data_IF_027931014754
#
_entry.id   IF_027931014754
#
_cell.length_a   1.000
_cell.length_b   1.000
_cell.length_c   1.000
_cell.angle_alpha   90.00
_cell.angle_beta   90.00
_cell.angle_gamma   90.00
#
_symmetry.space_group_name_H-M   'P 1'
#
loop_
_entity.id
_entity.type
_entity.pdbx_description
1 polymer ?
#
# COMPACT_ATOMS: atom_id res chain seq x y z
N UNK A 1 -23.19 1.43 -2.50
CA UNK A 1 -21.87 1.79 -2.51
C UNK A 1 -22.04 3.40 -2.82
N UNK A 2 -22.40 4.40 -3.40
CA UNK A 2 -22.04 5.68 -3.29
C UNK A 2 -22.96 5.96 -2.66
N UNK A 3 -24.59 5.60 -2.71
CA UNK A 3 -25.39 5.80 -1.29
C UNK A 3 -25.01 6.03 -0.41
N UNK A 4 -24.47 4.96 0.22
CA UNK A 4 -24.14 4.90 1.71
C UNK A 4 -22.83 5.28 2.02
N UNK A 5 -21.82 5.65 0.96
CA UNK A 5 -20.44 5.79 1.40
C UNK A 5 -20.27 7.30 1.36
N UNK A 6 -21.14 7.77 0.39
CA UNK A 6 -20.60 9.40 -0.47
C UNK A 6 -19.37 9.81 -0.72
N UNK A 7 -18.35 9.23 -1.26
CA UNK A 7 -17.03 9.32 -1.19
C UNK A 7 -16.69 10.68 -2.18
N UNK A 8 -15.84 11.05 -1.90
CA UNK A 8 -14.93 11.70 -2.64
C UNK A 8 -14.20 11.38 -3.85
N UNK A 9 -13.50 10.20 -3.49
CA UNK A 9 -12.67 9.48 -4.57
C UNK A 9 -12.76 7.82 -4.15
N UNK A 10 -12.73 7.27 -5.59
CA UNK A 10 -13.39 5.74 -5.62
C UNK A 10 -12.12 4.69 -5.66
N UNK A 11 -11.64 4.15 -4.89
CA UNK A 11 -11.40 2.92 -5.44
C UNK A 11 -11.60 1.96 -6.64
N UNK A 12 -11.32 1.50 -7.77
CA UNK A 12 -11.35 0.06 -8.31
C UNK A 12 -10.94 -0.98 -8.70
N UNK A 13 -9.94 -1.07 -7.50
CA UNK A 13 -8.54 -1.93 -7.93
C UNK A 13 -8.13 -1.80 -8.85
N UNK A 14 -8.45 -2.82 -10.10
CA UNK A 14 -7.05 -2.94 -11.17
C UNK A 14 -6.03 -3.11 -11.13
N UNK A 15 -5.61 -4.26 -9.86
CA UNK A 15 -4.54 -5.03 -9.85
C UNK A 15 -4.55 -6.92 -10.65
N UNK A 16 -3.77 -7.22 -10.45
CA UNK A 16 -3.45 -8.77 -10.87
C UNK A 16 -4.43 -9.19 -12.01
N UNK A 17 -4.53 -8.60 -12.96
CA UNK A 17 -5.55 -8.65 -14.08
C UNK A 17 -4.84 -10.20 -14.99
N UNK A 18 -4.82 -11.69 -14.88
CA UNK A 18 -4.35 -12.69 -15.43
C UNK A 18 -4.92 -12.51 -16.99
N UNK A 19 -4.19 -12.18 -18.12
CA UNK A 19 -4.28 -12.33 -19.45
C UNK A 19 -4.79 -13.85 -19.58
N UNK A 20 -3.64 -15.03 -19.43
CA UNK A 20 -4.36 -16.45 -19.98
C UNK A 20 -5.42 -16.94 -19.51
N UNK A 21 -6.16 -15.79 -18.32
CA UNK A 21 -7.60 -16.26 -17.62
C UNK A 21 -8.42 -15.88 -19.47
N UNK A 22 -8.18 -15.02 -19.48
CA UNK A 22 -8.74 -13.91 -20.62
C UNK A 22 -8.21 -14.90 -21.99
N UNK A 23 -7.65 -15.58 -21.96
CA UNK A 23 -6.97 -15.85 -23.42
C UNK A 23 -7.86 -17.19 -23.55
N UNK A 24 -8.34 -17.97 -22.36
CA UNK A 24 -8.89 -18.99 -22.21
C UNK A 24 -10.21 -19.23 -22.70
N UNK A 25 -10.59 -17.96 -22.65
CA UNK A 25 -12.74 -17.76 -22.16
C UNK A 25 -12.65 -17.66 -23.85
N UNK A 26 -13.46 -18.33 -24.44
CA UNK A 26 -13.73 -18.22 -25.97
C UNK A 26 -15.36 -17.01 -26.45
N UNK A 27 -15.79 -16.75 -25.56
CA UNK A 27 -16.58 -15.47 -25.71
C UNK A 27 -16.04 -13.68 -25.46
N UNK A 28 -14.60 -13.87 -24.88
CA UNK A 28 -13.89 -12.78 -24.86
C UNK A 28 -13.14 -12.66 -26.03
N UNK A 29 -12.28 -13.82 -26.28
CA UNK A 29 -11.95 -13.79 -27.49
C UNK A 29 -12.22 -13.62 -28.34
N UNK A 30 -13.47 -14.12 -29.16
CA UNK A 30 -14.53 -14.06 -30.12
C UNK A 30 -14.94 -12.70 -30.23
N UNK A 31 -15.07 -11.79 -28.80
CA UNK A 31 -15.28 -10.59 -29.17
C UNK A 31 -14.20 -9.96 -29.58
N UNK A 32 -13.20 -10.07 -29.37
CA UNK A 32 -11.57 -8.91 -29.65
C UNK A 32 -11.20 -9.19 -30.88
N UNK A 33 -11.73 -10.73 -31.74
CA UNK A 33 -11.69 -10.78 -33.27
C UNK A 33 -12.48 -10.44 -33.97
N UNK A 34 -13.78 -10.16 -33.56
CA UNK A 34 -15.13 -9.64 -34.02
C UNK A 34 -14.23 -8.06 -34.23
N UNK A 35 -13.64 -7.49 -32.97
CA UNK A 35 -12.79 -5.98 -33.26
C UNK A 35 -11.77 -6.00 -34.27
N UNK A 36 -11.11 -7.27 -34.47
CA UNK A 36 -9.82 -6.87 -35.51
C UNK A 36 -8.71 -6.99 -34.31
N UNK A 37 -9.14 -7.36 -33.20
CA UNK A 37 -7.96 -7.22 -32.12
C UNK A 37 -7.10 -8.65 -32.13
N UNK A 38 -5.74 -8.64 -32.10
CA UNK A 38 -5.28 -9.80 -31.67
C UNK A 38 -5.43 -10.37 -30.05
N UNK A 39 -4.19 -11.60 -29.87
CA UNK A 39 -4.43 -12.04 -28.73
C UNK A 39 -2.76 -11.55 -28.07
N UNK A 40 -2.51 -10.82 -28.50
CA UNK A 40 -0.63 -10.23 -27.87
C UNK A 40 -0.92 -9.15 -26.20
N UNK A 41 -0.20 -9.31 -25.43
CA UNK A 41 -0.08 -8.69 -24.35
C UNK A 41 -0.92 -7.05 -24.45
N UNK A 42 -0.54 -6.32 -25.29
CA UNK A 42 -1.02 -5.45 -26.04
C UNK A 42 -2.87 -5.47 -26.27
N UNK A 43 -2.91 -6.08 -27.13
CA UNK A 43 -4.53 -6.04 -27.66
C UNK A 43 -5.19 -6.54 -26.31
N UNK A 44 -4.89 -7.42 -25.06
CA UNK A 44 -5.13 -7.76 -23.69
C UNK A 44 -5.58 -6.18 -22.90
N UNK A 45 -4.17 -5.94 -22.59
CA UNK A 45 -3.89 -4.22 -21.92
C UNK A 45 -5.21 -3.03 -22.51
N UNK A 46 -5.59 -3.75 -24.02
CA UNK A 46 -6.14 -2.72 -24.99
C UNK A 46 -7.90 -2.97 -24.07
N UNK A 47 -8.38 -4.72 -24.10
CA UNK A 47 -9.71 -5.50 -23.68
C UNK A 47 -9.69 -4.85 -22.31
N UNK A 48 -8.65 -4.41 -21.21
CA UNK A 48 -8.68 -4.20 -20.06
C UNK A 48 -8.86 -2.79 -19.90
N UNK A 49 -8.38 -1.51 -20.86
CA UNK A 49 -8.71 -0.21 -21.04
C UNK A 49 -10.71 -0.24 -21.12
N UNK A 50 -11.42 -1.19 -21.97
CA UNK A 50 -12.29 -1.40 -22.84
C UNK A 50 -12.90 -1.24 -21.21
N UNK A 51 -12.86 -2.43 -20.55
CA UNK A 51 -13.59 -2.30 -19.25
C UNK A 51 -13.66 -1.37 -18.13
N UNK A 52 -12.14 -1.24 -17.67
CA UNK A 52 -12.13 -0.16 -17.34
C UNK A 52 -12.61 1.21 -17.85
N UNK A 53 -12.40 2.05 -18.52
CA UNK A 53 -13.40 2.95 -19.47
C UNK A 53 -14.66 3.04 -19.33
N UNK A 54 -15.64 1.91 -19.36
CA UNK A 54 -17.03 1.69 -19.47
C UNK A 54 -17.02 1.61 -17.88
N UNK A 55 -16.12 0.97 -16.77
CA UNK A 55 -16.34 0.55 -15.95
C UNK A 55 -16.95 2.20 -14.86
N UNK A 56 -15.42 2.92 -14.96
CA UNK A 56 -15.79 4.68 -14.61
C UNK A 56 -16.76 5.32 -15.46
N UNK A 57 -17.08 4.94 -16.54
CA UNK A 57 -18.10 5.83 -16.69
C UNK A 57 -19.64 5.36 -15.91
N UNK A 58 -19.84 4.04 -15.70
CA UNK A 58 -20.91 4.04 -14.69
C UNK A 58 -21.10 4.52 -13.59
N UNK A 59 -19.88 4.63 -13.11
CA UNK A 59 -19.33 5.32 -11.60
C UNK A 59 -19.94 6.70 -11.70
N UNK A 60 -19.38 7.21 -12.53
CA UNK A 60 -20.00 8.69 -12.88
C UNK A 60 -21.07 9.30 -13.29
N UNK A 61 -21.93 8.26 -14.06
CA UNK A 61 -23.24 8.09 -13.91
C UNK A 61 -24.10 8.21 -12.39
N UNK A 62 -23.37 7.04 -12.12
CA UNK A 62 -24.26 6.72 -10.67
C UNK A 62 -23.82 8.30 -9.44
N UNK A 63 -22.98 8.80 -9.30
CA UNK A 63 -22.43 9.57 -8.69
C UNK A 63 -22.76 11.31 -9.23
N UNK A 64 -22.98 11.13 -10.35
CA UNK A 64 -24.04 11.91 -10.86
C UNK A 64 -22.69 13.53 -11.29
N UNK A 65 -21.52 13.11 -11.10
CA UNK A 65 -20.27 14.10 -10.82
C UNK A 65 -19.20 12.80 -11.41
N UNK A 66 -18.35 13.67 -11.81
CA UNK A 66 -17.04 12.90 -11.70
C UNK A 66 -15.59 12.57 -10.37
N UNK A 67 -15.41 11.99 -10.05
CA UNK A 67 -15.26 11.57 -9.08
C UNK A 67 -13.57 11.29 -9.20
N UNK A 68 -12.18 11.15 -8.56
CA UNK A 68 -11.23 10.85 -8.82
C UNK A 68 -11.12 9.52 -8.82
N UNK A 69 -10.57 8.46 -9.32
CA UNK A 69 -10.59 7.05 -9.51
C UNK A 69 -9.33 6.57 -8.94
N UNK A 70 -9.35 6.11 -8.14
CA UNK A 70 -8.09 4.67 -7.52
C UNK A 70 -7.78 3.52 -8.26
N UNK A 71 -6.14 3.60 -8.65
CA UNK A 71 -6.05 2.08 -9.13
C UNK A 71 -4.42 1.80 -8.62
N UNK A 72 -4.52 0.27 -8.55
CA UNK A 72 -3.11 -0.08 -8.29
C UNK A 72 -2.47 -0.21 -9.29
N UNK A 73 -0.86 0.05 -9.02
CA UNK A 73 -0.03 -0.23 -10.20
C UNK A 73 -0.23 -1.78 -10.72
N UNK A 74 -0.28 -1.66 -11.72
CA UNK A 74 -0.19 -3.00 -12.91
C UNK A 74 0.04 -3.11 -14.60
N UNK A 75 0.05 -4.08 -14.99
CA UNK A 75 0.17 -3.78 -16.57
C UNK A 75 -0.52 -2.30 -17.03
N UNK A 76 -1.51 -2.22 -16.45
CA UNK A 76 -1.95 -1.07 -17.48
C UNK A 76 -1.74 -0.06 -17.07
N UNK A 77 -0.77 0.30 -16.20
CA UNK A 77 -0.03 1.56 -15.18
C UNK A 77 1.16 1.06 -15.92
N UNK A 78 1.38 0.83 -16.81
CA UNK A 78 2.70 0.43 -17.28
C UNK A 78 3.13 1.87 -18.35
N UNK A 79 4.04 2.27 -18.49
CA UNK A 79 4.73 4.10 -19.28
C UNK A 79 4.41 3.68 -20.28
N UNK A 80 4.27 2.41 -20.74
CA UNK A 80 3.88 2.24 -22.37
C UNK A 80 2.31 2.47 -22.90
N UNK A 81 1.57 2.63 -21.70
CA UNK A 81 0.01 2.21 -21.78
C UNK A 81 -0.68 3.49 -21.06
N UNK A 82 -0.01 4.25 -20.37
CA UNK A 82 -0.32 5.32 -19.41
C UNK A 82 -0.96 6.50 -19.89
N UNK A 83 -0.33 6.95 -21.38
CA UNK A 83 -0.82 8.01 -22.01
C UNK A 83 -2.14 7.88 -22.63
N UNK A 84 -2.15 6.59 -23.02
CA UNK A 84 -3.27 6.27 -24.23
C UNK A 84 -4.78 5.71 -23.14
N UNK A 85 -4.60 5.20 -22.15
CA UNK A 85 -5.75 4.72 -21.19
C UNK A 85 -6.20 5.46 -20.20
N UNK A 86 -5.25 6.14 -19.28
CA UNK A 86 -5.76 6.32 -17.93
C UNK A 86 -5.22 7.88 -17.85
N UNK A 87 -6.42 9.42 -17.87
CA UNK A 87 -5.75 10.26 -18.23
C UNK A 87 -5.50 11.07 -16.55
N UNK A 88 -4.39 11.48 -16.39
CA UNK A 88 -3.67 11.57 -14.89
C UNK A 88 -5.11 12.77 -14.30
N UNK A 89 -5.89 13.45 -14.83
CA UNK A 89 -6.78 13.82 -13.76
C UNK A 89 -7.87 13.48 -13.31
N UNK A 90 -8.16 11.90 -13.94
CA UNK A 90 -9.03 11.08 -13.40
C UNK A 90 -8.65 9.97 -12.48
N UNK A 91 -7.06 9.48 -12.64
CA UNK A 91 -6.57 8.76 -11.76
C UNK A 91 -5.21 8.91 -10.89
N UNK A 92 -5.61 8.37 -9.68
CA UNK A 92 -4.55 8.50 -8.83
C UNK A 92 -4.09 7.15 -8.84
N UNK A 93 -2.86 6.60 -8.78
CA UNK A 93 -2.15 5.44 -8.66
C UNK A 93 -1.69 4.90 -6.96
N UNK A 94 -2.12 3.99 -6.64
CA UNK A 94 -1.78 3.22 -4.93
C UNK A 94 -0.57 2.44 -5.71
N UNK A 95 0.79 2.59 -4.87
CA UNK A 95 1.72 1.83 -5.65
C UNK A 95 2.17 1.23 -4.56
N UNK A 96 1.57 -0.14 -4.94
CA UNK A 96 2.57 -1.31 -3.93
C UNK A 96 3.55 -2.05 -4.64
N UNK A 97 4.19 -1.81 -5.60
CA UNK A 97 6.01 -2.51 -5.82
C UNK A 97 6.50 -1.53 -4.64
N UNK A 98 8.13 -2.19 -5.22
CA UNK A 98 8.79 -1.36 -3.91
C UNK A 98 9.16 -0.09 -4.12
N UNK A 99 9.42 1.05 -3.18
CA UNK A 99 9.64 2.46 -2.91
C UNK A 99 10.52 2.88 -3.97
N UNK A 100 11.64 1.42 -4.20
CA UNK A 100 12.71 2.32 -5.12
C UNK A 100 12.10 1.43 -6.39
N UNK A 101 11.34 1.32 -7.18
CA UNK A 101 10.61 0.66 -8.07
C UNK A 101 10.38 1.83 -9.59
N UNK A 102 11.01 1.39 -10.38
CA UNK A 102 11.08 2.52 -11.75
C UNK A 102 9.72 3.15 -11.95
N UNK A 103 8.37 2.13 -11.85
CA UNK A 103 7.40 2.24 -12.16
C UNK A 103 6.99 3.72 -11.47
N UNK A 104 7.25 3.93 -9.98
CA UNK A 104 7.24 4.94 -9.18
C UNK A 104 7.55 5.92 -9.66
N UNK A 105 8.77 6.18 -10.29
CA UNK A 105 9.35 7.25 -10.83
C UNK A 105 8.83 8.03 -12.10
N UNK A 106 8.61 6.41 -12.99
CA UNK A 106 7.77 6.54 -14.08
C UNK A 106 6.55 7.84 -13.94
N UNK A 107 5.63 7.33 -13.44
CA UNK A 107 4.47 8.05 -12.91
C UNK A 107 4.58 9.39 -12.32
N UNK A 108 5.26 9.52 -11.49
CA UNK A 108 5.72 10.73 -10.86
C UNK A 108 6.48 11.42 -11.85
N UNK A 109 7.27 11.32 -13.36
CA UNK A 109 7.54 11.86 -14.03
C UNK A 109 6.41 12.04 -14.95
N UNK A 110 5.56 11.56 -15.32
CA UNK A 110 4.60 11.79 -15.97
C UNK A 110 3.32 12.62 -15.50
N UNK A 111 3.32 12.99 -14.23
CA UNK A 111 2.63 14.24 -13.31
C UNK A 111 1.55 13.04 -12.27
N UNK A 112 1.57 11.50 -12.11
CA UNK A 112 0.28 11.02 -11.73
C UNK A 112 0.45 11.21 -10.52
N UNK A 113 -0.74 11.58 -9.48
CA UNK A 113 -0.78 11.31 -7.98
C UNK A 113 -0.76 10.04 -7.97
N UNK A 114 -0.06 9.95 -6.71
CA UNK A 114 0.10 8.82 -6.38
C UNK A 114 -0.62 8.67 -4.44
N UNK A 115 -0.44 7.41 -4.04
CA UNK A 115 -0.39 7.01 -3.17
C UNK A 115 0.34 6.33 -2.62
N UNK A 116 1.55 5.98 -1.57
CA UNK A 116 2.22 4.98 -1.10
C UNK A 116 1.43 3.68 -0.45
N UNK A 117 1.84 2.45 -0.90
CA UNK A 117 1.43 1.40 -0.51
C UNK A 117 2.59 0.04 -0.47
N UNK A 118 4.14 0.77 -0.42
CA UNK A 118 5.11 -0.22 -0.91
C UNK A 118 5.31 -1.39 0.04
N UNK A 119 5.01 -2.31 -1.05
CA UNK A 119 4.82 -4.16 -0.02
C UNK A 119 6.17 -3.76 0.76
N UNK A 120 7.30 -3.58 0.41
CA UNK A 120 8.58 -3.88 1.33
C UNK A 120 8.18 -2.81 2.73
N UNK A 121 7.55 -2.01 2.85
CA UNK A 121 7.01 -0.82 4.17
C UNK A 121 5.66 -1.10 4.70
N UNK A 122 4.78 -1.11 3.71
CA UNK A 122 3.56 -1.19 3.95
C UNK A 122 2.68 -2.12 4.11
N UNK A 123 2.87 -3.24 3.77
CA UNK A 123 2.47 -4.45 3.83
C UNK A 123 2.51 -5.16 4.84
N UNK A 124 1.43 -4.84 5.89
CA UNK A 124 1.38 -5.48 7.25
C UNK A 124 0.99 -6.90 7.57
N UNK A 125 0.45 -7.71 6.49
CA UNK A 125 0.49 -9.06 6.62
C UNK A 125 1.70 -9.82 6.02
N UNK A 126 2.84 -9.24 6.34
CA UNK A 126 4.14 -9.92 5.44
C UNK A 126 4.59 -10.52 7.00
N UNK A 127 5.54 -11.66 6.67
CA UNK A 127 5.93 -12.09 7.81
C UNK A 127 5.79 -13.70 8.40
N UNK A 128 4.18 -13.70 8.01
CA UNK A 128 3.49 -14.92 8.59
C UNK A 128 3.98 -16.24 7.94
N UNK A 129 3.81 -17.41 8.13
CA UNK A 129 3.50 -18.63 7.64
C UNK A 129 3.26 -18.87 6.77
N UNK A 130 3.67 -19.29 5.77
CA UNK A 130 2.62 -19.81 4.12
C UNK A 130 1.21 -20.33 3.94
N UNK A 131 0.11 -20.28 3.60
CA UNK A 131 -1.22 -20.60 3.77
C UNK A 131 -1.53 -20.80 2.65
N UNK A 132 -0.82 -21.67 1.70
CA UNK A 132 -0.82 -22.50 0.42
C UNK A 132 -0.13 -23.62 0.47
N UNK A 133 1.30 -22.93 0.55
CA UNK A 133 2.46 -23.94 0.94
C UNK A 133 3.83 -23.50 1.66
N UNK A 134 4.58 -24.80 2.08
CA UNK A 134 5.43 -24.50 3.34
C UNK A 134 6.41 -23.22 3.35
N UNK A 135 6.96 -23.03 4.41
CA UNK A 135 8.04 -21.66 4.24
C UNK A 135 6.90 -20.50 4.95
N UNK A 136 7.28 -19.10 4.85
CA UNK A 136 6.60 -17.92 4.95
C UNK A 136 5.44 -17.08 3.63
N UNK A 137 4.76 -16.67 4.02
CA UNK A 137 3.89 -15.93 2.92
C UNK A 137 4.61 -14.69 2.68
N UNK A 138 4.31 -14.55 0.54
CA UNK A 138 5.33 -14.28 -0.10
C UNK A 138 5.88 -12.75 0.21
N UNK A 139 5.75 -11.79 0.82
CA UNK A 139 6.45 -10.84 1.11
C UNK A 139 7.25 -10.37 2.08
N UNK A 140 7.02 -11.86 2.81
CA UNK A 140 8.27 -11.81 4.39
C UNK A 140 9.47 -11.30 4.29
N UNK A 141 10.27 -10.53 4.98
CA UNK A 141 10.05 -10.80 6.33
C UNK A 141 9.34 -10.15 6.86
N UNK A 142 8.62 -9.89 8.11
CA UNK A 142 7.99 -9.10 8.94
C UNK A 142 8.39 -7.79 8.80
N UNK A 143 7.51 -6.52 8.47
CA UNK A 143 7.45 -5.29 8.73
C UNK A 143 7.63 -4.77 9.65
N UNK A 144 8.90 -4.59 11.03
CA UNK A 144 8.96 -4.09 11.99
C UNK A 144 8.78 -2.31 11.44
N UNK A 145 7.83 -1.90 12.87
CA UNK A 145 7.29 -0.73 13.11
C UNK A 145 8.50 0.75 12.80
N UNK A 146 10.07 0.27 12.53
CA UNK A 146 10.90 1.03 12.31
C UNK A 146 11.16 1.02 10.88
N UNK A 147 11.31 0.28 10.30
CA UNK A 147 11.05 0.18 8.54
C UNK A 147 10.03 1.16 7.81
N UNK A 148 8.86 0.87 8.80
CA UNK A 148 7.42 1.96 8.42
C UNK A 148 7.65 3.54 8.94
N UNK A 149 8.25 3.48 10.14
CA UNK A 149 9.05 5.15 10.55
C UNK A 149 10.04 5.69 9.68
N UNK A 150 10.72 5.00 8.53
CA UNK A 150 11.67 4.93 7.71
C UNK A 150 11.21 5.67 6.25
N UNK A 151 9.47 4.90 5.64
CA UNK A 151 9.23 5.12 4.81
C UNK A 151 8.98 6.08 4.49
N UNK A 152 9.43 7.26 4.06
CA UNK A 152 9.17 9.15 4.04
C UNK A 152 8.67 8.98 2.41
N UNK A 153 7.64 10.00 2.19
CA UNK A 153 7.31 10.12 0.76
C UNK A 153 8.19 11.35 0.16
N UNK A 154 9.04 11.84 1.06
CA UNK A 154 10.53 12.96 0.77
C UNK A 154 11.85 11.67 -0.12
N UNK A 155 11.99 10.87 0.60
CA UNK A 155 12.57 9.54 0.36
C UNK A 155 12.37 8.69 -1.10
N UNK A 156 10.85 8.64 -1.03
CA UNK A 156 10.71 7.83 -2.22
C UNK A 156 10.66 8.63 -3.48
N UNK A 157 9.84 9.99 -3.80
CA UNK A 157 9.18 10.58 -4.42
C UNK A 157 10.53 12.04 -4.78
N UNK A 158 11.57 11.97 -3.58
CA UNK A 158 12.09 12.95 -3.36
C UNK A 158 11.56 14.63 -4.33
N UNK A 159 12.06 15.34 -5.20
CA UNK A 159 11.85 16.54 -5.64
C UNK A 159 10.24 16.54 -6.10
N UNK A 160 9.77 15.59 -6.48
CA UNK A 160 8.23 15.23 -6.78
C UNK A 160 6.82 14.97 -5.49
N UNK A 161 8.01 15.02 -4.02
CA UNK A 161 6.97 14.22 -2.95
C UNK A 161 5.49 14.83 -3.02
N UNK A 162 5.46 16.18 -3.38
CA UNK A 162 3.97 16.92 -3.55
C UNK A 162 3.17 16.34 -5.05
N UNK A 163 3.55 15.58 -5.21
CA UNK A 163 2.33 14.57 -6.22
C UNK A 163 2.23 13.15 -5.36
N UNK A 164 2.76 13.39 -4.63
CA UNK A 164 2.41 12.11 -3.54
C UNK A 164 1.16 12.74 -2.26
N UNK A 165 0.35 11.98 -2.16
CA UNK A 165 -1.20 12.61 -1.93
C UNK A 165 -1.31 11.95 -0.41
N UNK A 166 -0.59 10.48 0.10
CA UNK A 166 0.04 10.08 1.40
C UNK A 166 0.32 9.08 1.16
N UNK A 167 0.11 8.14 2.24
CA UNK A 167 0.48 6.43 2.25
C UNK A 167 -0.35 5.89 2.51
N UNK A 168 -0.59 4.40 2.37
CA UNK A 168 -1.32 3.59 3.23
C UNK A 168 -0.97 2.30 3.07
N UNK A 169 -1.36 1.61 5.10
CA UNK A 169 -0.82 0.83 5.06
C UNK A 169 -2.03 -0.14 4.77
N UNK A 170 -1.54 -1.27 4.05
CA UNK A 170 -2.17 -2.31 3.41
C UNK A 170 -2.30 -3.71 4.37
N UNK A 171 -3.36 -4.51 4.72
CA UNK A 171 -3.65 -5.50 5.37
C UNK A 171 -4.67 -6.41 4.79
N UNK A 172 -3.81 -7.42 3.93
CA UNK A 172 -4.37 -8.54 3.32
C UNK A 172 -4.94 -8.94 4.42
N UNK A 173 -5.73 -10.15 3.77
CA UNK A 173 -6.79 -10.59 5.30
C UNK A 173 -7.10 -12.69 4.77
N UNK A 174 -5.74 -12.64 3.54
CA UNK A 174 -5.53 -14.46 3.78
C UNK A 174 -5.38 -15.05 5.17
N UNK A 175 -4.57 -14.33 5.89
CA UNK A 175 -4.26 -14.93 7.18
C UNK A 175 -5.09 -14.21 8.50
N UNK A 176 -5.77 -13.52 8.63
CA UNK A 176 -5.80 -12.27 9.29
C UNK A 176 -7.74 -12.45 9.17
N UNK A 177 -7.51 -11.38 10.64
CA UNK A 177 -9.54 -11.79 10.92
C UNK A 177 -9.93 -10.95 12.31
N UNK A 178 -10.94 -10.66 12.57
CA UNK A 178 -10.98 -10.04 14.12
C UNK A 178 -10.18 -9.87 15.27
N UNK A 179 -9.51 -11.75 15.28
CA UNK A 179 -9.14 -11.86 16.19
C UNK A 179 -7.39 -11.04 16.54
N UNK A 180 -6.95 -11.33 14.88
CA UNK A 180 -6.18 -10.16 14.99
C UNK A 180 -5.66 -8.97 14.24
N UNK A 181 -6.75 -8.28 14.08
CA UNK A 181 -6.56 -7.06 13.15
C UNK A 181 -5.85 -6.03 14.03
N UNK A 182 -6.12 -6.51 15.60
CA UNK A 182 -5.61 -4.99 16.07
C UNK A 182 -4.22 -5.06 16.73
N UNK A 183 -3.74 -6.78 17.32
CA UNK A 183 -1.95 -6.86 17.13
C UNK A 183 -1.23 -6.32 16.09
N UNK A 184 -1.79 -7.19 14.56
CA UNK A 184 -1.03 -6.38 13.12
C UNK A 184 -1.46 -4.90 12.87
N UNK A 185 -2.50 -4.38 13.12
CA UNK A 185 -2.15 -3.04 12.87
C UNK A 185 -1.38 -2.75 13.75
N UNK A 186 -1.70 -2.70 15.26
CA UNK A 186 -1.20 -1.60 16.26
C UNK A 186 -0.05 -2.31 16.43
N UNK A 187 1.09 -0.97 17.23
CA UNK A 187 1.39 -0.16 17.13
C UNK A 187 1.78 0.67 15.67
N UNK A 188 2.30 -0.45 14.52
CA UNK A 188 3.06 -0.93 13.35
C UNK A 188 1.93 1.03 12.75
N UNK A 189 0.80 1.08 12.30
CA UNK A 189 -0.05 1.92 11.76
C UNK A 189 0.22 3.06 12.48
N UNK A 190 0.52 3.43 13.27
CA UNK A 190 0.81 4.82 13.98
C UNK A 190 2.40 5.53 13.26
N UNK A 191 3.17 4.75 12.98
CA UNK A 191 4.51 4.82 12.78
C UNK A 191 4.17 5.79 11.69
N UNK A 192 3.48 5.14 10.35
CA UNK A 192 2.76 5.52 9.36
C UNK A 192 2.14 7.09 9.27
N UNK A 193 0.93 7.05 10.45
CA UNK A 193 0.38 8.33 10.78
C UNK A 193 1.16 9.41 11.86
N UNK A 194 2.49 9.07 12.28
CA UNK A 194 3.55 10.40 12.02
C UNK A 194 4.11 10.73 10.79
N UNK A 195 5.13 9.78 10.32
CA UNK A 195 5.67 10.12 9.10
C UNK A 195 4.99 11.29 7.86
N UNK A 196 3.51 10.80 7.77
CA UNK A 196 2.19 11.31 7.03
C UNK A 196 1.97 12.92 8.12
N UNK A 197 2.18 12.74 9.05
CA UNK A 197 1.67 13.99 10.13
C UNK A 197 2.64 15.17 9.58
N UNK A 198 3.82 14.46 10.13
CA UNK A 198 4.88 15.67 10.85
C UNK A 198 5.91 15.42 9.55
N UNK A 199 6.50 14.51 8.37
CA UNK A 199 7.17 14.18 7.99
C UNK A 199 8.82 14.43 8.39
N UNK A 200 8.83 14.06 9.23
CA UNK A 200 10.25 14.23 10.44
C UNK A 200 11.77 13.89 9.30
N UNK A 201 12.68 14.80 9.64
CA UNK A 201 14.05 14.09 9.53
C UNK A 201 14.74 13.34 10.28
N UNK A 202 14.62 12.89 11.35
CA UNK A 202 14.97 12.39 12.13
C UNK A 202 14.58 10.71 12.37
N UNK A 203 15.39 10.09 12.42
CA UNK A 203 15.18 8.34 12.78
C UNK A 203 14.62 7.84 13.40
N UNK A 204 13.20 6.71 13.24
CA UNK A 204 12.60 6.13 14.22
C UNK A 204 13.38 6.32 15.85
N UNK A 205 14.81 6.15 15.82
CA UNK A 205 15.38 6.05 17.43
C UNK A 205 14.85 7.34 17.81
N UNK A 206 15.16 8.98 17.65
CA UNK A 206 14.29 9.60 18.11
C UNK A 206 12.84 9.94 18.28
N UNK A 207 12.33 8.55 17.99
CA UNK A 207 10.86 8.18 18.21
C UNK A 207 10.85 7.18 19.24
N UNK A 208 11.26 6.33 19.08
CA UNK A 208 11.72 5.24 20.33
C UNK A 208 10.74 5.34 21.19
N UNK A 209 11.00 6.24 22.40
CA UNK A 209 10.69 6.35 23.85
C UNK A 209 8.93 6.82 23.30
N UNK A 210 8.98 8.00 22.68
CA UNK A 210 7.49 8.16 22.83
C UNK A 210 6.94 6.94 21.55
N UNK A 211 7.13 6.35 20.91
CA UNK A 211 6.60 5.80 20.26
C UNK A 211 6.16 4.32 21.09
N UNK A 212 6.88 3.68 22.29
CA UNK A 212 7.03 2.98 23.29
C UNK A 212 5.24 3.57 24.30
N UNK A 213 5.57 4.40 24.55
CA UNK A 213 4.48 5.39 24.99
C UNK A 213 3.14 5.11 24.23
N UNK A 214 3.11 5.50 23.95
CA UNK A 214 2.05 5.52 22.90
C UNK A 214 1.58 4.23 22.50
N UNK A 215 2.15 3.31 22.67
CA UNK A 215 1.72 1.84 22.56
C UNK A 215 1.28 1.24 24.05
N UNK A 216 1.05 1.83 25.07
CA UNK A 216 0.94 1.69 26.01
C UNK A 216 -0.39 2.35 26.35
N UNK A 217 -0.49 3.48 25.78
CA UNK A 217 -1.74 4.16 25.29
C UNK A 217 -2.34 3.69 24.74
N UNK A 218 -2.50 2.43 23.33
CA UNK A 218 -3.14 1.81 23.01
C UNK A 218 -3.77 1.32 23.31
N UNK A 219 -3.08 -0.08 24.47
CA UNK A 219 -3.52 -0.77 25.19
C UNK A 219 -4.49 0.01 26.23
N UNK A 220 -4.25 1.14 26.91
CA UNK A 220 -5.11 1.61 27.92
C UNK A 220 -6.43 2.11 27.11
N UNK A 221 -6.48 2.07 25.74
CA UNK A 221 -7.54 2.53 25.09
C UNK A 221 -8.68 1.25 25.11
N UNK A 222 -8.16 0.26 24.79
CA UNK A 222 -8.64 -0.96 24.95
C UNK A 222 -8.32 -1.47 23.36
N UNK A 223 -7.10 -1.25 22.73
CA UNK A 223 -6.75 -1.54 21.24
C UNK A 223 -5.42 -3.26 22.14
N UNK A 224 -6.01 -3.97 21.34
CA UNK A 224 -4.88 -5.17 21.48
C UNK A 224 -3.45 -5.17 20.80
N UNK A 225 -2.69 -3.75 20.93
CA UNK A 225 -1.27 -3.58 20.34
C UNK A 225 -0.31 -4.80 20.57
N UNK A 226 0.42 -4.50 19.70
CA UNK A 226 1.53 -6.03 19.60
C UNK A 226 2.14 -5.31 20.38
N UNK A 227 3.02 -6.42 20.97
CA UNK A 227 4.53 -5.73 22.04
C UNK A 227 5.61 -5.26 21.57
N UNK A 228 6.18 -4.18 21.45
CA UNK A 228 7.58 -4.07 20.57
C UNK A 228 8.60 -4.44 21.33
N UNK A 229 8.56 -4.01 22.39
CA UNK A 229 10.00 -4.64 23.59
C UNK A 229 9.46 -4.74 24.81
N UNK A 230 9.91 -5.41 26.05
CA UNK A 230 9.92 -5.57 27.27
C UNK A 230 9.17 -4.32 27.78
N UNK A 231 8.67 -4.44 28.63
CA UNK A 231 8.61 -3.17 29.66
C UNK A 231 9.76 -2.44 30.19
N UNK A 232 10.61 -3.01 30.59
CA UNK A 232 11.73 -2.59 31.02
C UNK A 232 12.46 -1.74 30.42
N UNK A 233 12.76 -1.71 28.97
CA UNK A 233 13.05 -1.12 28.17
C UNK A 233 12.48 0.30 28.04
N UNK A 234 10.93 0.35 28.46
CA UNK A 234 9.85 2.16 28.25
C UNK A 234 10.50 2.40 29.65
N UNK A 235 11.00 1.45 31.00
CA UNK A 235 10.93 1.95 32.33
C UNK A 235 12.34 2.67 32.39
N UNK A 236 13.42 2.20 31.62
CA UNK A 236 15.06 2.13 31.57
C UNK A 236 15.75 2.63 30.19
N UNK A 237 15.11 3.69 29.62
CA UNK A 237 15.53 4.62 28.38
C UNK A 237 16.90 4.22 28.11
N UNK A 238 17.81 3.97 26.95
CA UNK A 238 18.95 3.81 26.52
C UNK A 238 19.45 2.57 26.87
N UNK A 239 18.67 1.42 27.94
CA UNK A 239 19.29 0.42 28.44
C UNK A 239 18.72 -0.76 27.31
N UNK A 240 17.93 -0.75 26.42
CA UNK A 240 17.75 -1.65 25.42
C UNK A 240 18.66 -1.36 23.74
N UNK A 241 19.93 -0.91 24.04
CA UNK A 241 20.57 -1.01 22.32
C UNK A 241 21.10 -2.32 21.98
N UNK A 242 20.47 -2.40 20.51
CA UNK A 242 21.02 -3.94 19.72
C UNK A 242 22.40 -3.64 19.73
N UNK A 243 23.49 -4.72 20.68
CA UNK A 243 24.80 -4.91 20.82
C UNK A 243 25.48 -4.09 21.89
N UNK A 244 24.76 -3.67 22.50
CA UNK A 244 24.91 -2.62 23.93
C UNK A 244 25.45 -3.35 25.20
N UNK A 245 26.48 -3.45 25.89
CA UNK A 245 26.76 -4.30 26.78
C UNK A 245 25.78 -3.57 27.98
N UNK A 246 24.61 -4.32 29.25
CA UNK A 246 23.31 -3.87 29.77
C UNK A 246 24.70 -3.07 30.92
N UNK A 247 24.16 -2.16 31.10
CA UNK A 247 25.11 -1.66 32.41
C UNK A 247 24.68 -2.04 33.52
N UNK A 248 24.67 -3.00 34.19
CA UNK A 248 24.81 -3.87 35.36
C UNK A 248 25.59 -3.31 36.62
N UNK A 249 25.91 -1.74 36.33
CA UNK A 249 26.16 -0.70 37.65
C UNK A 249 25.09 -0.52 38.69
N UNK A 250 23.87 -0.50 38.55
CA UNK A 250 22.90 0.17 38.69
C UNK A 250 21.41 -1.34 39.60
N UNK A 251 22.02 -2.43 39.78
CA UNK A 251 21.17 -3.81 40.15
C UNK A 251 21.69 -4.31 41.41
#
# INVERSE_FOLDING_TARGET
MLEQFQPDIFHMGGDEVNFNCWNKTESMVNWMAAKGWGRTEKDFVRLWDHFQSQAVQKVYEKAGRHIPVVMWTSHLTHKEYLSDFLPKDQYIIQIWTTGEDEQVHELLTKGYKVILSNYDALYLDCGFAGWVADGNNWCSPYIGWQKVYQNTPKKIAGDKHKQVLGAEATFWTEQADSTSLDSRLWPRASAMAEVLWSEPESTWRAAESRFLIHRERLVRLGVQADALEPEWCTQYEENCPIGGKFNVANM
#
